data_IF_770714290130
#
_entry.id   IF_770714290130
#
_cell.length_a   1.000
_cell.length_b   1.000
_cell.length_c   1.000
_cell.angle_alpha   90.00
_cell.angle_beta   90.00
_cell.angle_gamma   90.00
#
_symmetry.space_group_name_H-M   'P 1'
#
loop_
_entity.id
_entity.type
_entity.pdbx_description
1 polymer ?
#
# COMPACT_ATOMS: atom_id res chain seq x y z
N UNK A 1 29.22 -37.03 36.96
CA UNK A 1 29.22 -38.44 36.49
C UNK A 1 28.07 -38.86 35.69
N UNK A 2 27.86 -39.42 34.51
CA UNK A 2 28.60 -39.56 32.89
C UNK A 2 27.64 -39.56 32.09
N UNK A 3 27.61 -38.68 30.80
CA UNK A 3 26.78 -39.09 29.56
C UNK A 3 27.77 -40.80 28.78
N UNK A 4 26.88 -41.18 28.13
CA UNK A 4 27.55 -41.34 26.43
C UNK A 4 26.80 -40.25 25.81
N UNK A 5 27.31 -39.80 24.39
CA UNK A 5 28.64 -39.64 23.73
C UNK A 5 28.61 -41.18 22.75
N UNK A 6 27.70 -41.35 21.67
CA UNK A 6 28.56 -42.06 20.60
C UNK A 6 28.11 -40.84 19.58
N UNK A 7 28.97 -40.41 18.73
CA UNK A 7 30.05 -40.87 17.44
C UNK A 7 29.28 -41.58 16.17
N UNK A 8 29.54 -41.36 15.57
CA UNK A 8 30.38 -40.65 14.63
C UNK A 8 30.28 -40.46 13.29
N UNK A 9 30.53 -39.41 12.14
CA UNK A 9 31.20 -39.23 11.04
C UNK A 9 30.90 -39.29 9.80
N UNK A 10 30.78 -39.24 8.52
CA UNK A 10 32.11 -38.57 7.94
C UNK A 10 31.89 -37.77 6.83
N UNK A 11 32.88 -37.26 6.08
CA UNK A 11 32.94 -35.90 5.00
C UNK A 11 33.46 -36.62 3.61
N UNK A 12 32.97 -35.61 3.08
CA UNK A 12 33.81 -35.34 1.64
C UNK A 12 33.65 -33.52 1.61
N UNK A 13 34.75 -33.01 1.67
CA UNK A 13 35.41 -32.96 0.98
C UNK A 13 35.86 -32.65 -0.36
N UNK A 14 35.46 -31.62 -1.32
CA UNK A 14 37.26 -30.71 -1.72
C UNK A 14 36.87 -29.40 -2.49
N UNK A 15 37.64 -28.84 -2.82
CA UNK A 15 37.28 -27.77 -3.32
C UNK A 15 38.54 -27.61 -4.21
N UNK A 16 39.18 -26.82 -5.50
CA UNK A 16 40.32 -26.08 -5.74
C UNK A 16 39.74 -24.90 -7.17
N UNK A 17 40.05 -24.01 -6.58
CA UNK A 17 41.31 -22.97 -7.24
C UNK A 17 41.27 -23.08 -8.21
N UNK A 18 42.02 -21.76 -9.01
CA UNK A 18 42.07 -20.55 -8.88
C UNK A 18 42.67 -19.67 -10.35
N UNK A 19 42.83 -18.66 -10.54
CA UNK A 19 43.64 -17.76 -10.77
C UNK A 19 42.98 -16.46 -12.06
N UNK A 20 43.49 -15.15 -11.59
CA UNK A 20 43.26 -13.73 -12.73
C UNK A 20 44.90 -14.14 -13.13
N UNK A 21 45.32 -12.63 -13.59
CA UNK A 21 45.05 -12.34 -15.08
C UNK A 21 46.10 -12.13 -15.46
N UNK A 22 46.55 -11.47 -17.01
CA UNK A 22 46.82 -9.95 -17.00
C UNK A 22 46.16 -9.72 -18.73
N UNK A 23 46.58 -8.31 -18.88
CA UNK A 23 45.90 -7.28 -20.20
C UNK A 23 46.94 -7.05 -21.30
N UNK A 24 46.08 -6.28 -22.26
CA UNK A 24 46.34 -5.56 -22.87
C UNK A 24 45.32 -5.39 -24.32
N UNK A 25 45.02 -4.04 -24.41
CA UNK A 25 45.10 -3.09 -25.33
C UNK A 25 44.75 -2.98 -27.01
N UNK A 26 43.86 -2.10 -26.88
CA UNK A 26 43.62 -1.09 -28.39
C UNK A 26 42.91 -1.96 -29.64
N UNK A 27 41.71 -1.68 -30.18
CA UNK A 27 41.50 -0.73 -31.36
C UNK A 27 40.13 0.76 -31.25
N UNK A 28 40.24 1.30 -31.39
CA UNK A 28 39.87 2.60 -32.22
C UNK A 28 38.88 2.85 -33.23
N UNK A 29 37.60 3.37 -32.95
CA UNK A 29 36.78 4.54 -33.46
C UNK A 29 35.91 3.53 -34.87
N UNK A 30 34.80 4.91 -35.33
CA UNK A 30 33.78 5.48 -34.76
C UNK A 30 32.46 4.85 -35.37
N UNK A 31 30.86 5.56 -34.84
CA UNK A 31 30.26 6.96 -35.37
C UNK A 31 29.24 7.34 -34.78
N UNK A 32 29.06 8.52 -34.64
CA UNK A 32 27.22 9.27 -34.21
C UNK A 32 26.46 9.58 -35.75
N UNK A 33 25.05 9.23 -35.37
CA UNK A 33 24.38 10.74 -34.73
C UNK A 33 23.03 10.09 -33.98
N UNK A 34 22.32 11.38 -33.03
CA UNK A 34 21.28 11.60 -32.70
C UNK A 34 20.09 11.55 -33.80
N UNK A 35 18.98 11.75 -33.67
CA UNK A 35 18.25 12.39 -34.02
C UNK A 35 17.17 13.72 -33.20
N UNK A 36 17.10 15.16 -32.80
CA UNK A 36 16.68 15.86 -32.11
C UNK A 36 15.21 15.85 -33.22
N UNK A 37 14.18 16.01 -32.08
CA UNK A 37 12.80 16.29 -32.69
C UNK A 37 12.24 17.32 -31.63
N UNK A 38 11.72 18.46 -32.32
CA UNK A 38 11.55 19.71 -31.57
C UNK A 38 9.32 19.62 -31.78
N UNK A 39 9.06 20.18 -30.82
CA UNK A 39 7.86 20.83 -30.76
C UNK A 39 7.24 21.92 -31.29
N UNK A 40 5.81 21.40 -31.48
CA UNK A 40 4.60 23.29 -30.94
C UNK A 40 3.47 22.75 -31.92
N UNK A 41 2.15 23.40 -31.16
CA UNK A 41 1.13 23.26 -30.68
C UNK A 41 -0.36 23.25 -31.20
N UNK A 42 -1.37 22.59 -30.51
CA UNK A 42 -2.57 22.89 -30.54
C UNK A 42 -3.85 23.44 -31.21
N UNK A 43 -5.19 22.77 -30.89
CA UNK A 43 -6.01 23.48 -30.22
C UNK A 43 -6.90 22.51 -29.06
N UNK A 44 -7.36 22.48 -27.98
CA UNK A 44 -8.21 22.77 -27.11
C UNK A 44 -9.51 21.56 -27.37
N UNK A 45 -9.72 20.61 -26.67
CA UNK A 45 -11.06 20.51 -25.96
C UNK A 45 -11.00 20.26 -24.42
N UNK A 46 -11.81 20.82 -23.67
CA UNK A 46 -11.05 20.13 -22.32
C UNK A 46 -11.83 19.36 -21.80
N UNK A 47 -11.81 18.24 -20.91
CA UNK A 47 -12.50 17.78 -19.72
C UNK A 47 -12.55 18.17 -18.94
N UNK A 48 -13.40 18.41 -17.92
CA UNK A 48 -13.93 18.94 -16.70
C UNK A 48 -13.24 18.15 -15.98
N UNK A 49 -12.03 18.54 -15.00
CA UNK A 49 -11.55 17.39 -14.51
C UNK A 49 -12.45 18.28 -13.01
N UNK A 50 -13.09 17.65 -12.90
CA UNK A 50 -13.34 18.18 -10.77
C UNK A 50 -12.42 17.37 -10.28
N UNK A 51 -11.34 18.30 -9.84
CA UNK A 51 -10.28 18.66 -9.12
C UNK A 51 -11.16 17.98 -6.76
N UNK A 52 -10.20 17.17 -7.01
CA UNK A 52 -9.94 17.03 -5.41
C UNK A 52 -10.34 18.11 -4.84
N UNK A 53 -10.86 18.23 -3.53
CA UNK A 53 -11.01 19.51 -2.51
C UNK A 53 -9.64 19.70 -2.46
N UNK A 54 -9.12 20.90 -2.45
CA UNK A 54 -7.39 21.39 -2.45
C UNK A 54 -6.61 21.08 -1.28
N UNK A 55 -5.69 20.55 -1.38
CA UNK A 55 -4.79 19.73 -0.42
C UNK A 55 -3.77 20.51 0.13
N UNK A 56 -4.12 20.99 1.34
CA UNK A 56 -3.33 21.10 2.40
C UNK A 56 -1.69 21.22 2.26
N UNK A 57 -1.15 22.44 2.50
CA UNK A 57 0.37 22.37 2.52
C UNK A 57 1.11 20.86 2.36
N UNK A 58 1.85 20.86 1.25
CA UNK A 58 2.37 19.87 0.38
C UNK A 58 3.78 19.60 0.99
N UNK A 59 2.93 18.73 1.98
CA UNK A 59 4.40 17.97 3.31
C UNK A 59 5.31 17.08 2.41
N UNK A 60 6.55 17.12 2.76
CA UNK A 60 7.52 16.45 2.06
C UNK A 60 8.20 15.49 2.99
N UNK A 61 8.32 14.39 2.92
CA UNK A 61 8.93 12.66 3.50
C UNK A 61 10.28 13.40 4.49
N UNK A 62 9.79 13.47 6.07
CA UNK A 62 11.21 13.96 6.90
C UNK A 62 11.96 12.61 7.46
N UNK A 63 12.59 12.91 8.38
CA UNK A 63 13.09 11.66 8.90
C UNK A 63 12.22 10.94 10.11
N UNK A 64 12.05 9.99 9.91
CA UNK A 64 11.32 8.94 10.78
C UNK A 64 11.71 8.00 11.52
N UNK A 65 11.37 7.91 12.94
CA UNK A 65 11.59 7.31 14.09
C UNK A 65 11.11 5.85 13.75
N UNK A 66 11.48 5.13 14.94
CA UNK A 66 10.60 3.80 15.44
C UNK A 66 9.65 4.23 16.08
N UNK A 67 9.19 5.23 16.50
CA UNK A 67 7.73 5.35 17.01
C UNK A 67 6.70 5.78 16.03
N UNK A 68 7.33 5.73 14.83
CA UNK A 68 6.40 6.35 13.40
C UNK A 68 5.86 4.60 13.17
N UNK A 69 6.00 3.62 13.14
CA UNK A 69 6.49 2.21 12.60
C UNK A 69 4.64 1.96 12.40
N UNK A 70 4.11 1.71 11.22
CA UNK A 70 3.17 1.21 10.66
C UNK A 70 2.96 -0.16 12.08
N UNK A 71 1.50 0.66 12.50
CA UNK A 71 0.81 -0.65 13.77
C UNK A 71 -0.07 -1.77 12.86
N UNK A 72 0.10 -3.00 13.18
CA UNK A 72 -1.12 -3.84 12.68
C UNK A 72 -2.33 -3.32 13.68
N UNK A 73 -3.34 -2.79 12.66
CA UNK A 73 -4.68 -2.55 12.87
C UNK A 73 -5.07 -1.06 12.46
N UNK A 74 -4.57 -0.61 11.98
CA UNK A 74 -4.80 0.75 11.29
C UNK A 74 -6.40 0.64 10.72
N UNK A 75 -7.19 1.21 10.88
CA UNK A 75 -8.77 0.68 10.24
C UNK A 75 -9.42 2.44 10.32
N UNK A 76 -9.84 2.58 8.81
CA UNK A 76 -9.96 4.16 8.38
C UNK A 76 -11.05 3.35 7.49
N UNK A 77 -12.80 3.96 8.28
CA UNK A 77 -14.18 3.99 7.31
C UNK A 77 -15.01 5.04 7.60
N UNK A 78 -13.98 6.24 6.19
CA UNK A 78 -14.43 7.64 6.24
C UNK A 78 -14.70 8.37 4.98
N UNK A 79 -15.65 8.88 4.68
CA UNK A 79 -16.01 9.47 3.68
C UNK A 79 -15.84 8.31 2.19
N UNK A 80 -16.74 7.58 2.76
CA UNK A 80 -17.04 5.56 1.41
C UNK A 80 -15.90 5.47 1.43
N UNK A 81 -14.55 5.34 2.22
CA UNK A 81 -13.15 5.01 1.93
C UNK A 81 -13.58 3.97 3.23
N UNK A 82 -12.93 2.66 2.95
CA UNK A 82 -12.18 1.26 3.83
C UNK A 82 -11.00 1.18 3.79
N UNK A 83 -10.26 1.60 4.49
CA UNK A 83 -8.71 0.86 4.38
C UNK A 83 -7.91 0.23 6.06
N UNK A 84 -7.38 -0.70 5.78
CA UNK A 84 -6.63 -1.43 6.95
C UNK A 84 -4.92 -1.59 6.52
N UNK A 85 -4.66 -1.72 7.40
CA UNK A 85 -3.33 -2.42 7.77
C UNK A 85 -3.23 -3.43 8.37
N UNK A 86 -2.53 -4.38 7.77
CA UNK A 86 -2.02 -5.87 8.53
C UNK A 86 -0.36 -5.85 9.00
N UNK A 87 0.23 -5.70 9.58
CA UNK A 87 1.62 -5.89 10.08
C UNK A 87 2.12 -7.44 10.83
N UNK A 88 3.44 -7.48 10.22
CA UNK A 88 3.79 -8.84 10.30
C UNK A 88 5.41 -8.77 10.11
N UNK A 89 6.32 -8.50 10.99
CA UNK A 89 7.62 -8.34 11.25
C UNK A 89 7.81 -7.16 10.64
N UNK A 90 8.95 -7.70 9.26
CA UNK A 90 9.17 -6.50 8.98
C UNK A 90 8.30 -6.28 7.03
N UNK A 91 6.97 -6.95 6.76
CA UNK A 91 5.89 -7.03 6.10
C UNK A 91 4.93 -6.78 6.63
N UNK A 92 4.04 -6.50 5.81
CA UNK A 92 2.55 -5.36 5.92
C UNK A 92 1.99 -5.61 4.49
N UNK A 93 0.40 -5.57 4.93
CA UNK A 93 -0.35 -5.59 3.92
C UNK A 93 -1.40 -4.20 3.87
N UNK A 94 -1.57 -3.25 3.19
CA UNK A 94 -2.47 -2.82 2.53
C UNK A 94 -3.45 -2.36 1.82
N UNK A 95 -4.62 -2.53 2.29
CA UNK A 95 -5.99 -2.65 1.56
C UNK A 95 -6.84 -1.51 1.95
N UNK A 96 -7.02 -0.80 0.07
CA UNK A 96 -8.33 0.02 0.43
C UNK A 96 -9.43 -0.17 -0.60
N UNK A 97 -10.51 0.14 0.15
CA UNK A 97 -11.51 0.21 -0.91
C UNK A 97 -12.56 1.46 -0.87
N UNK A 98 -12.94 1.53 -2.04
CA UNK A 98 -14.11 2.69 -1.99
C UNK A 98 -15.44 2.04 -3.18
N UNK A 99 -16.51 1.90 -2.56
CA UNK A 99 -17.73 1.69 -2.99
C UNK A 99 -18.19 2.19 -4.17
N UNK A 100 -18.81 1.59 -5.11
CA UNK A 100 -19.55 2.03 -6.14
C UNK A 100 -20.61 3.05 -5.39
N UNK A 101 -20.47 4.84 -6.02
CA UNK A 101 -21.53 5.30 -6.13
C UNK A 101 -22.17 5.24 -7.47
N UNK A 102 -23.84 6.22 -7.77
CA UNK A 102 -24.30 6.47 -8.76
C UNK A 102 -23.36 7.26 -9.77
N UNK A 103 -22.20 7.85 -9.31
CA UNK A 103 -21.47 9.09 -10.22
C UNK A 103 -19.95 8.63 -10.04
N UNK A 104 -19.58 7.80 -9.65
CA UNK A 104 -18.08 7.09 -9.46
C UNK A 104 -18.30 5.36 -9.43
N UNK A 105 -17.35 4.95 -9.99
CA UNK A 105 -16.88 3.51 -9.94
C UNK A 105 -16.13 3.43 -9.03
N UNK A 106 -16.85 2.36 -8.31
CA UNK A 106 -15.55 1.92 -7.02
C UNK A 106 -14.63 1.08 -7.17
N UNK A 107 -13.75 1.12 -6.26
CA UNK A 107 -12.03 0.80 -6.68
C UNK A 107 -11.65 0.02 -5.34
N UNK A 108 -11.13 -1.17 -5.42
CA UNK A 108 -10.14 -2.06 -4.58
C UNK A 108 -8.56 -1.86 -5.12
N UNK A 109 -7.98 -1.65 -4.18
CA UNK A 109 -6.46 -1.45 -4.13
C UNK A 109 -5.80 -2.08 -2.95
N UNK A 110 -4.80 -3.63 -3.26
CA UNK A 110 -4.07 -3.87 -2.46
C UNK A 110 -2.44 -3.93 -2.58
N UNK A 111 -1.88 -4.01 -1.42
CA UNK A 111 -0.22 -3.94 -1.98
C UNK A 111 0.20 -4.47 -0.44
N UNK A 112 1.28 -5.47 -0.72
CA UNK A 112 2.18 -5.76 0.11
C UNK A 112 3.56 -4.79 0.38
N UNK A 113 3.75 -4.27 1.42
CA UNK A 113 4.65 -3.33 1.70
C UNK A 113 5.95 -4.37 2.35
N UNK A 114 7.01 -3.61 2.31
CA UNK A 114 8.34 -3.78 2.91
C UNK A 114 8.76 -3.14 3.67
N UNK A 115 9.63 -3.18 4.90
CA UNK A 115 9.85 -2.40 5.68
C UNK A 115 11.13 -1.94 5.10
N UNK A 116 11.22 -0.50 4.82
CA UNK A 116 12.69 0.11 4.21
C UNK A 116 13.42 0.83 5.50
N UNK A 117 13.04 1.42 6.26
CA UNK A 117 13.87 1.97 7.22
C UNK A 117 12.44 2.12 8.61
N UNK A 118 13.22 1.95 9.78
CA UNK A 118 12.12 2.53 11.27
C UNK A 118 10.85 3.77 10.64
N UNK A 119 9.77 4.04 10.68
CA UNK A 119 8.52 4.63 10.58
C UNK A 119 8.42 5.00 9.13
N UNK A 120 9.25 3.93 8.35
CA UNK A 120 8.91 4.08 7.02
C UNK A 120 9.07 2.09 5.90
N UNK A 121 7.82 2.78 5.14
CA UNK A 121 7.09 1.11 4.69
C UNK A 121 7.21 1.44 3.22
N UNK A 122 7.50 0.67 2.24
CA UNK A 122 7.80 0.73 1.01
C UNK A 122 6.58 -0.54 0.13
N UNK A 123 6.10 0.25 -0.88
CA UNK A 123 5.18 -0.78 -1.76
C UNK A 123 6.05 -1.85 -2.46
N UNK A 124 5.82 -3.01 -2.25
CA UNK A 124 6.75 -4.37 -2.75
C UNK A 124 6.94 -3.57 -4.52
N UNK A 125 6.15 -3.57 -5.00
CA UNK A 125 5.42 -3.33 -6.69
C UNK A 125 5.45 -1.95 -6.72
N UNK A 126 4.55 -0.97 -6.35
CA UNK A 126 4.38 0.38 -6.94
C UNK A 126 6.29 1.28 -6.41
N UNK A 127 6.55 0.98 -5.19
CA UNK A 127 7.36 2.11 -4.97
C UNK A 127 7.04 2.71 -4.16
N UNK A 128 5.39 2.95 -3.93
CA UNK A 128 5.24 4.16 -2.93
C UNK A 128 6.00 4.17 -1.41
N UNK A 129 5.81 5.05 -0.82
CA UNK A 129 6.52 5.03 0.92
C UNK A 129 5.00 5.07 1.71
N UNK A 130 4.69 4.70 2.56
CA UNK A 130 3.78 4.70 3.82
C UNK A 130 4.64 5.13 4.94
N UNK A 131 4.02 6.07 5.73
CA UNK A 131 4.40 6.23 7.15
C UNK A 131 3.04 6.50 8.12
N UNK A 132 3.53 6.45 9.20
CA UNK A 132 2.10 6.75 10.09
C UNK A 132 2.92 7.67 10.84
N UNK A 133 2.76 8.60 10.89
CA UNK A 133 2.92 10.00 11.46
C UNK A 133 2.19 9.93 13.28
N UNK A 134 0.84 8.90 13.49
CA UNK A 134 0.26 8.86 14.26
C UNK A 134 -0.63 7.85 14.30
N UNK A 135 -1.06 7.53 15.81
CA UNK A 135 -1.65 6.12 15.90
C UNK A 135 -3.31 6.15 14.63
N UNK A 136 -3.73 7.28 14.70
CA UNK A 136 -4.89 7.53 13.77
C UNK A 136 -4.49 8.81 12.43
N UNK A 137 -3.47 8.52 11.81
CA UNK A 137 -3.13 8.69 10.84
C UNK A 137 -2.00 8.11 9.88
N UNK A 138 -2.43 8.23 8.22
CA UNK A 138 -1.68 7.23 7.93
C UNK A 138 -0.86 7.91 6.14
N UNK A 139 -0.19 8.06 6.36
CA UNK A 139 0.17 8.52 4.83
C UNK A 139 1.09 8.35 3.36
N UNK A 140 0.71 8.44 2.38
CA UNK A 140 1.44 7.83 1.14
C UNK A 140 2.33 8.75 0.48
N UNK A 141 3.48 8.27 0.39
CA UNK A 141 4.20 9.28 -0.38
C UNK A 141 4.40 8.90 -2.15
N UNK A 142 5.04 9.35 -2.98
CA UNK A 142 5.53 9.44 -4.17
C UNK A 142 6.28 10.29 -4.37
N UNK A 143 8.24 9.35 -4.55
CA UNK A 143 8.79 10.70 -4.73
C UNK A 143 8.98 11.55 -4.02
N UNK A 144 8.94 11.27 -2.66
CA UNK A 144 9.05 12.20 -1.13
C UNK A 144 7.95 13.02 -0.63
N UNK A 145 7.25 13.35 -1.93
CA UNK A 145 5.90 14.01 -1.55
C UNK A 145 4.69 13.63 -1.39
N UNK A 146 3.85 14.30 -0.39
CA UNK A 146 2.67 13.46 0.29
C UNK A 146 1.81 13.51 -0.95
N UNK A 147 1.27 12.08 -1.51
CA UNK A 147 0.32 11.75 -2.23
C UNK A 147 -0.80 12.27 -1.64
N UNK A 148 -1.23 11.69 -0.74
CA UNK A 148 -2.53 11.51 0.27
C UNK A 148 -2.42 11.18 1.45
N UNK A 149 -3.23 11.67 2.61
CA UNK A 149 -2.99 11.57 3.70
C UNK A 149 -4.80 11.08 4.02
N UNK A 150 -4.81 10.13 5.21
CA UNK A 150 -5.75 9.32 5.87
C UNK A 150 -5.70 9.56 7.30
N UNK A 151 -7.13 10.57 7.44
CA UNK A 151 -6.84 10.00 9.03
C UNK A 151 -8.17 9.86 9.66
N UNK A 152 -8.04 9.30 10.32
CA UNK A 152 -9.40 8.65 11.65
C UNK A 152 -9.60 9.37 12.63
N UNK A 153 -10.77 10.19 12.41
CA UNK A 153 -11.23 11.11 13.68
C UNK A 153 -11.63 10.67 14.97
N UNK A 154 -12.36 8.92 14.75
CA UNK A 154 -12.70 8.59 15.89
C UNK A 154 -11.68 7.96 17.00
N UNK A 155 -10.57 7.83 16.55
CA UNK A 155 -9.34 7.53 17.31
C UNK A 155 -8.75 8.70 17.53
N UNK A 156 -8.30 8.56 18.98
CA UNK A 156 -7.35 9.40 19.44
C UNK A 156 -6.05 10.09 18.90
N UNK A 157 -6.08 11.52 18.92
CA UNK A 157 -4.39 12.20 18.54
C UNK A 157 -3.74 11.26 19.18
N UNK A 158 -4.09 11.45 20.79
CA UNK A 158 -2.54 10.45 21.69
C UNK A 158 -2.08 8.74 21.73
N UNK A 159 -0.89 8.44 21.39
CA UNK A 159 -0.60 7.91 20.60
C UNK A 159 -1.05 6.35 21.54
N UNK A 160 -0.59 6.53 22.17
CA UNK A 160 -1.35 5.35 23.08
C UNK A 160 -2.43 4.86 23.60
N UNK A 161 -3.86 6.04 23.47
CA UNK A 161 -4.60 5.52 23.36
C UNK A 161 -5.43 5.09 21.70
N UNK A 162 -4.60 6.11 21.05
CA UNK A 162 -5.19 5.34 19.56
C UNK A 162 -5.17 3.90 19.30
N UNK A 163 -4.08 2.98 20.22
CA UNK A 163 -4.14 1.92 20.18
C UNK A 163 -4.93 1.04 21.06
N UNK A 164 -5.66 1.68 21.79
CA UNK A 164 -7.03 1.29 22.60
C UNK A 164 -7.74 1.15 21.78
N UNK A 165 -8.14 2.18 21.10
CA UNK A 165 -9.34 2.69 20.28
C UNK A 165 -9.52 1.69 19.24
N UNK A 166 -8.55 1.58 18.20
CA UNK A 166 -8.24 0.80 17.26
C UNK A 166 -8.55 -0.76 17.83
N UNK A 167 -7.96 -0.93 18.74
CA UNK A 167 -8.40 -2.76 19.11
C UNK A 167 -9.89 -3.03 19.30
N UNK A 168 -10.73 -1.85 19.71
CA UNK A 168 -12.38 -1.75 20.16
C UNK A 168 -13.37 -1.69 18.70
N UNK A 169 -12.56 -0.80 17.93
CA UNK A 169 -13.25 -1.23 16.52
C UNK A 169 -12.55 -1.77 15.55
N UNK A 170 -11.49 -2.91 16.09
CA UNK A 170 -11.34 -3.64 14.94
C UNK A 170 -12.43 -4.66 14.64
N UNK A 171 -13.31 -5.12 15.63
CA UNK A 171 -14.22 -6.20 15.09
C UNK A 171 -15.17 -6.18 14.20
N UNK A 172 -15.62 -4.65 14.43
CA UNK A 172 -16.75 -3.99 13.46
C UNK A 172 -16.57 -4.09 12.02
N UNK A 173 -15.10 -3.36 12.23
CA UNK A 173 -14.34 -2.95 11.16
C UNK A 173 -14.15 -4.36 10.39
N UNK A 174 -13.70 -5.42 10.90
CA UNK A 174 -13.52 -6.90 9.95
C UNK A 174 -14.69 -7.26 9.43
N UNK A 175 -15.69 -6.93 10.00
CA UNK A 175 -17.48 -7.76 9.07
C UNK A 175 -17.53 -6.76 8.27
N UNK A 176 -17.29 -5.50 7.80
CA UNK A 176 -17.53 -4.43 7.09
C UNK A 176 -16.40 -4.53 5.60
N UNK A 177 -15.56 -5.10 6.16
CA UNK A 177 -14.24 -5.17 5.02
C UNK A 177 -14.37 -6.62 4.78
N UNK A 178 -15.01 -7.85 5.19
CA UNK A 178 -15.28 -8.80 4.78
C UNK A 178 -16.59 -8.52 3.62
N UNK A 179 -18.03 -8.19 3.83
CA UNK A 179 -19.09 -7.41 3.37
C UNK A 179 -18.37 -6.75 1.86
N UNK A 180 -17.36 -5.78 2.22
CA UNK A 180 -17.10 -5.18 0.83
C UNK A 180 -15.88 -6.05 -0.04
N UNK A 181 -15.15 -6.76 0.55
CA UNK A 181 -14.92 -7.93 -0.55
C UNK A 181 -15.36 -9.08 -1.04
N UNK A 182 -16.54 -9.24 -0.37
CA UNK A 182 -17.25 -10.01 -0.96
C UNK A 182 -17.66 -9.74 -2.53
N UNK A 183 -17.70 -8.41 -2.87
CA UNK A 183 -18.44 -7.87 -3.67
C UNK A 183 -17.27 -8.59 -4.96
N UNK A 184 -16.37 -8.47 -4.64
CA UNK A 184 -15.98 -9.33 -5.64
C UNK A 184 -14.41 -10.86 -5.16
N UNK A 185 -15.09 -11.68 -6.02
CA UNK A 185 -14.49 -13.06 -5.61
C UNK A 185 -13.27 -13.36 -5.78
N UNK A 186 -12.55 -12.46 -6.94
CA UNK A 186 -11.24 -12.04 -7.17
C UNK A 186 -10.22 -11.49 -5.89
N UNK A 187 -10.91 -10.46 -5.64
CA UNK A 187 -10.59 -8.97 -4.34
C UNK A 187 -10.44 -9.78 -2.90
N UNK A 188 -11.26 -10.94 -2.95
CA UNK A 188 -11.21 -12.15 -1.23
C UNK A 188 -10.94 -12.99 -1.38
N UNK A 189 -9.80 -13.46 -2.96
CA UNK A 189 -9.18 -14.86 -3.00
C UNK A 189 -7.63 -13.75 -2.38
N UNK A 190 -7.67 -12.68 -3.55
CA UNK A 190 -6.43 -11.63 -3.26
C UNK A 190 -6.25 -11.51 -1.26
N UNK A 191 -7.00 -11.04 -1.26
CA UNK A 191 -7.00 -10.62 0.78
C UNK A 191 -6.76 -11.78 1.45
N UNK A 192 -7.54 -13.10 0.95
CA UNK A 192 -7.29 -13.99 1.59
C UNK A 192 -5.90 -14.78 1.56
N UNK A 193 -5.43 -14.99 0.55
CA UNK A 193 -4.28 -15.80 0.23
C UNK A 193 -3.15 -14.33 0.11
N UNK A 194 -2.88 -13.85 -0.43
CA UNK A 194 -1.51 -12.97 -0.21
C UNK A 194 -1.33 -11.84 0.49
N UNK A 195 -2.51 -11.02 1.30
CA UNK A 195 -1.88 -10.38 2.70
C UNK A 195 -2.26 -11.31 3.51
N UNK A 196 -2.45 -12.58 3.80
CA UNK A 196 -2.60 -13.76 4.53
C UNK A 196 -1.20 -14.19 4.55
N UNK A 197 -0.17 -14.21 3.39
CA UNK A 197 0.97 -14.68 3.07
C UNK A 197 2.19 -13.71 3.31
N UNK A 198 1.61 -12.50 3.08
CA UNK A 198 3.05 -11.40 3.62
C UNK A 198 4.03 -11.19 2.17
N UNK A 199 3.54 -12.45 1.00
CA UNK A 199 4.41 -11.86 -0.41
C UNK A 199 4.29 -10.74 -1.34
N UNK A 200 5.35 -10.29 -2.11
CA UNK A 200 5.26 -9.19 -2.70
C UNK A 200 3.97 -9.67 -3.79
N UNK A 201 3.53 -8.57 -3.87
CA UNK A 201 2.07 -8.28 -4.69
C UNK A 201 1.58 -6.94 -5.05
N UNK A 202 1.05 -6.61 -6.18
CA UNK A 202 0.38 -5.29 -6.00
C UNK A 202 -1.11 -6.31 -6.94
N UNK A 203 -2.24 -5.64 -6.25
CA UNK A 203 -3.48 -5.85 -7.15
C UNK A 203 -4.32 -4.72 -7.05
N UNK A 204 -4.88 -4.37 -8.12
CA UNK A 204 -5.93 -3.18 -8.13
C UNK A 204 -7.24 -3.57 -9.14
N UNK A 205 -8.22 -3.23 -8.98
CA UNK A 205 -9.42 -3.44 -9.17
C UNK A 205 -10.70 -2.64 -9.05
N UNK A 206 -10.99 -1.87 -10.35
CA UNK A 206 -12.57 -1.78 -10.84
C UNK A 206 -13.87 -2.22 -9.88
N UNK A 207 -14.37 -1.62 -9.52
CA UNK A 207 -15.60 -2.26 -9.19
C UNK A 207 -16.59 -1.76 -10.45
N UNK A 208 -17.56 -2.64 -10.89
CA UNK A 208 -18.54 -2.80 -11.23
C UNK A 208 -19.46 -1.68 -10.95
N UNK A 209 -20.34 -1.06 -12.14
CA UNK A 209 -21.44 0.30 -11.75
C UNK A 209 -22.33 -0.76 -11.07
N UNK A 210 -23.14 0.50 -10.12
CA UNK A 210 -24.29 0.28 -9.21
C UNK A 210 -25.45 -0.42 -10.47
N UNK A 211 -26.19 -1.72 -10.15
CA UNK A 211 -27.24 -1.97 -10.63
C UNK A 211 -28.54 -0.85 -10.01
N UNK A 212 -29.51 -0.92 -11.29
CA UNK A 212 -30.88 0.45 -10.86
C UNK A 212 -30.85 -0.08 -9.54
N UNK A 213 -31.50 -1.78 -9.16
CA UNK A 213 -32.03 -1.51 -7.90
C UNK A 213 -31.01 -0.85 -6.57
N UNK A 214 -29.64 -1.36 -6.20
CA UNK A 214 -28.45 -0.59 -5.68
C UNK A 214 -28.71 0.56 -5.55
N UNK A 215 -28.51 1.65 -6.81
CA UNK A 215 -28.57 3.09 -6.81
C UNK A 215 -29.94 3.56 -6.12
N UNK A 216 -30.85 2.88 -6.59
CA UNK A 216 -32.36 3.24 -5.81
C UNK A 216 -32.05 2.93 -4.27
N UNK A 217 -31.34 2.08 -3.77
CA UNK A 217 -31.72 1.51 -2.67
C UNK A 217 -30.01 3.10 -1.80
N UNK A 218 -29.18 3.00 -2.90
CA UNK A 218 -28.32 4.28 -2.06
C UNK A 218 -28.88 5.78 -1.87
N UNK A 219 -29.81 5.95 -2.93
CA UNK A 219 -30.45 7.23 -2.97
C UNK A 219 -31.29 7.40 -1.73
N UNK A 220 -32.47 5.84 -1.25
CA UNK A 220 -33.13 6.38 -0.32
C UNK A 220 -32.14 6.29 1.02
N UNK A 221 -30.92 5.46 0.99
CA UNK A 221 -30.19 5.98 2.43
C UNK A 221 -29.59 7.14 2.43
N UNK A 222 -29.49 8.03 1.29
CA UNK A 222 -29.39 9.11 1.38
C UNK A 222 -30.37 10.35 2.16
N UNK A 223 -31.54 9.98 1.25
CA UNK A 223 -32.27 10.80 2.18
C UNK A 223 -32.79 10.61 3.36
N UNK A 224 -32.64 9.10 3.67
CA UNK A 224 -33.25 9.07 5.40
C UNK A 224 -32.04 9.69 6.44
N UNK A 225 -30.99 10.10 6.01
CA UNK A 225 -29.93 10.66 6.74
C UNK A 225 -30.33 12.24 6.83
N UNK A 226 -30.89 12.73 5.94
CA UNK A 226 -31.55 13.80 5.75
C UNK A 226 -32.63 14.72 6.70
N UNK A 227 -33.51 13.59 6.98
CA UNK A 227 -34.82 13.47 7.69
C UNK A 227 -34.53 13.55 9.23
#
# INVERSE_FOLDING_TARGET
MNRPIFLSLLLLVFGCSKANPPAAIETVVPVSPSPLVSVSPSPSTSPVSQALPELQEQEVLGELDSTNDLLDSFYFDGNGIKMSLKVGGSQACYVYIRRSTPEKLGEIEMESLVRERAGLWRGSQTGRQLAQGAGNKLNIYQNNELLTSYENPSISLDQAQAVKDLNERKSAFSLLLRQDLSISESAKRVYTNQCQGLKGFYYKEELPSLTVAEQAEFERSIKNLKD
#
